data_IF_562255687811
#
_entry.id   IF_562255687811
#
_cell.length_a   1.000
_cell.length_b   1.000
_cell.length_c   1.000
_cell.angle_alpha   90.00
_cell.angle_beta   90.00
_cell.angle_gamma   90.00
#
_symmetry.space_group_name_H-M   'P 1'
#
loop_
_entity.id
_entity.type
_entity.pdbx_description
1 polymer ?
#
# COMPACT_ATOMS: atom_id res chain seq x y z
N UNK A 1 38.00 3.81 -0.94
CA UNK A 1 37.74 4.49 -2.10
C UNK A 1 35.61 5.04 -1.57
N UNK A 2 35.74 5.81 -1.76
CA UNK A 2 34.40 6.55 -1.63
C UNK A 2 33.52 5.98 -2.41
N UNK A 3 32.53 5.27 -1.95
CA UNK A 3 31.09 4.55 -2.38
C UNK A 3 30.36 5.25 -3.28
N UNK A 4 30.12 5.56 -4.53
CA UNK A 4 29.44 5.78 -5.55
C UNK A 4 27.71 5.18 -5.28
N UNK A 5 26.86 6.61 -4.37
CA UNK A 5 25.47 5.35 -4.82
C UNK A 5 24.93 4.77 -6.01
N UNK A 6 24.29 3.47 -5.73
CA UNK A 6 24.44 3.15 -7.48
C UNK A 6 22.92 3.32 -7.35
N UNK A 7 22.07 3.32 -8.62
CA UNK A 7 20.96 3.75 -8.99
C UNK A 7 20.33 2.17 -8.75
N UNK A 8 19.09 2.73 -8.34
CA UNK A 8 18.10 1.06 -7.53
C UNK A 8 17.70 0.50 -9.31
N UNK A 9 17.71 0.71 -10.23
CA UNK A 9 17.07 -0.08 -11.38
C UNK A 9 18.68 1.14 -12.31
N UNK A 10 19.57 -0.02 -12.77
CA UNK A 10 20.87 0.57 -13.43
C UNK A 10 20.57 1.08 -15.24
N UNK A 11 19.15 0.95 -15.74
CA UNK A 11 18.98 0.81 -17.31
C UNK A 11 17.45 1.67 -17.50
N UNK A 12 17.32 2.46 -15.94
CA UNK A 12 15.49 3.17 -15.99
C UNK A 12 16.14 4.28 -17.06
N UNK A 13 15.09 4.54 -17.94
CA UNK A 13 15.20 5.91 -18.55
C UNK A 13 14.57 6.98 -17.78
N UNK A 14 14.13 6.91 -16.71
CA UNK A 14 13.37 7.90 -15.73
C UNK A 14 12.02 7.88 -16.21
N UNK A 15 11.36 7.23 -17.47
CA UNK A 15 9.88 7.24 -17.74
C UNK A 15 9.32 6.98 -16.37
N UNK A 16 7.72 7.49 -16.59
CA UNK A 16 6.55 6.47 -15.56
C UNK A 16 6.75 4.96 -16.21
N UNK A 17 6.43 4.72 -15.30
CA UNK A 17 5.72 2.59 -15.39
C UNK A 17 4.79 3.18 -15.98
N UNK A 18 4.48 2.71 -17.17
CA UNK A 18 2.96 2.43 -17.59
C UNK A 18 1.61 1.92 -16.52
N UNK A 19 1.53 0.57 -16.06
CA UNK A 19 0.96 0.14 -14.70
C UNK A 19 1.07 1.67 -13.30
N UNK A 20 2.31 2.21 -13.56
CA UNK A 20 1.95 3.39 -12.48
C UNK A 20 0.79 4.46 -13.30
N UNK A 21 0.93 5.10 -14.66
CA UNK A 21 0.09 5.64 -15.20
C UNK A 21 -1.37 5.25 -15.37
N UNK A 22 -1.74 3.66 -15.69
CA UNK A 22 -2.58 3.65 -15.79
C UNK A 22 -3.71 3.37 -14.63
N UNK A 23 -2.78 3.09 -13.26
CA UNK A 23 -3.70 2.82 -12.03
C UNK A 23 -3.70 4.57 -11.80
N UNK A 24 -2.54 5.41 -11.77
CA UNK A 24 -2.82 7.29 -11.40
C UNK A 24 -4.56 7.43 -12.42
N UNK A 25 -4.32 7.47 -13.88
CA UNK A 25 -5.22 7.51 -14.83
C UNK A 25 -6.97 7.25 -14.35
N UNK A 26 -6.91 6.42 -14.19
CA UNK A 26 -8.01 5.47 -13.28
C UNK A 26 -8.44 5.18 -12.36
N UNK A 27 -7.44 6.14 -11.06
CA UNK A 27 -7.97 6.40 -9.54
C UNK A 27 -8.29 8.30 -10.20
N UNK A 28 -7.82 8.78 -11.07
CA UNK A 28 -8.34 10.18 -11.14
C UNK A 28 -9.82 10.05 -11.97
N UNK A 29 -10.26 9.16 -12.85
CA UNK A 29 -11.34 8.54 -13.28
C UNK A 29 -12.14 8.06 -12.31
N UNK A 30 -11.91 8.27 -11.32
CA UNK A 30 -12.62 7.31 -9.59
C UNK A 30 -13.17 5.75 -10.67
N UNK A 31 -12.52 5.14 -11.29
CA UNK A 31 -13.09 3.81 -11.81
C UNK A 31 -11.50 2.89 -11.34
N UNK A 32 -11.00 3.15 -10.31
CA UNK A 32 -9.62 2.62 -9.61
C UNK A 32 -10.01 3.69 -7.99
N UNK A 33 -9.45 2.44 -7.31
CA UNK A 33 -9.24 3.16 -5.82
C UNK A 33 -7.41 3.63 -5.33
N UNK A 34 -7.46 4.23 -4.36
CA UNK A 34 -6.28 4.39 -4.11
C UNK A 34 -5.32 3.09 -3.96
N UNK A 35 -5.93 1.94 -3.42
CA UNK A 35 -4.99 0.62 -2.77
C UNK A 35 -4.56 -0.04 -4.72
N UNK A 36 -5.16 0.12 -6.19
CA UNK A 36 -4.60 0.15 -6.95
C UNK A 36 -3.14 1.22 -7.46
N UNK A 37 -3.23 1.99 -7.01
CA UNK A 37 -2.09 3.46 -6.83
C UNK A 37 -0.92 2.56 -6.50
N UNK A 38 -1.28 2.44 -4.93
CA UNK A 38 -0.50 1.90 -3.80
C UNK A 38 0.42 0.89 -4.17
N UNK A 39 -0.28 -0.14 -4.87
CA UNK A 39 0.41 -1.63 -5.45
C UNK A 39 1.29 -1.02 -6.77
N UNK A 40 0.93 -0.58 -7.58
CA UNK A 40 1.43 0.15 -8.70
C UNK A 40 2.92 0.80 -7.97
N UNK A 41 2.75 2.15 -7.19
CA UNK A 41 4.01 2.44 -6.97
C UNK A 41 4.85 1.47 -5.99
N UNK A 42 4.30 0.57 -5.03
CA UNK A 42 5.35 -0.17 -4.64
C UNK A 42 5.98 -1.14 -5.55
N UNK A 43 5.40 -1.51 -6.71
CA UNK A 43 6.05 -2.48 -7.61
C UNK A 43 7.01 -1.21 -8.78
N UNK A 44 7.63 -0.29 -8.82
CA UNK A 44 8.02 0.98 -9.20
C UNK A 44 9.16 1.84 -8.74
N UNK A 45 10.19 2.14 -8.94
CA UNK A 45 11.27 3.06 -8.03
C UNK A 45 10.07 4.94 -8.70
N UNK A 46 10.56 5.27 -7.71
CA UNK A 46 10.30 6.84 -7.53
C UNK A 46 11.24 7.73 -7.45
N UNK A 47 11.22 8.92 -8.16
CA UNK A 47 12.52 10.11 -8.14
C UNK A 47 11.94 11.38 -6.88
N UNK A 48 12.76 11.06 -6.09
CA UNK A 48 13.09 12.24 -5.12
C UNK A 48 14.19 13.46 -5.53
N UNK A 49 13.08 14.50 -5.75
CA UNK A 49 14.63 15.58 -6.19
C UNK A 49 15.31 15.98 -5.07
N UNK A 50 16.63 16.01 -5.08
CA UNK A 50 17.71 17.25 -4.46
C UNK A 50 18.07 18.31 -5.07
N UNK A 51 18.09 19.66 -4.52
CA UNK A 51 18.51 20.48 -4.84
C UNK A 51 19.51 21.16 -4.50
N UNK A 52 20.91 21.56 -4.99
CA UNK A 52 21.97 22.02 -4.11
C UNK A 52 21.07 23.31 -3.77
N UNK A 53 21.52 23.68 -2.61
CA UNK A 53 21.42 25.12 -2.20
C UNK A 53 22.91 25.95 -1.81
N UNK A 54 22.49 27.08 -2.74
CA UNK A 54 23.67 27.90 -2.27
C UNK A 54 23.52 28.56 -0.72
N UNK A 55 24.40 28.45 0.01
CA UNK A 55 24.56 28.80 1.20
C UNK A 55 25.22 30.44 0.75
N UNK A 56 24.63 31.02 1.63
CA UNK A 56 25.73 32.86 0.82
C UNK A 56 26.61 32.57 1.92
N UNK A 57 28.21 33.42 1.33
CA UNK A 57 29.05 33.37 1.27
C UNK A 57 29.26 34.33 2.90
N UNK A 58 29.39 33.98 3.53
CA UNK A 58 30.32 34.91 5.36
C UNK A 58 31.41 35.66 4.77
N UNK A 59 31.50 36.95 4.34
CA UNK A 59 33.09 37.49 3.68
C UNK A 59 34.04 37.52 4.57
N UNK A 60 34.56 36.43 5.61
CA UNK A 60 35.69 36.46 6.45
C UNK A 60 36.69 37.70 5.89
N UNK A 61 37.16 38.30 6.90
CA UNK A 61 37.83 39.89 6.83
C UNK A 61 39.46 40.25 6.45
N UNK A 62 39.82 38.74 5.79
CA UNK A 62 40.72 38.59 5.16
C UNK A 62 41.13 37.89 3.77
N UNK A 63 39.86 38.32 2.94
CA UNK A 63 39.28 37.96 1.45
C UNK A 63 40.25 36.73 0.81
N UNK A 64 40.09 35.58 1.72
CA UNK A 64 40.03 34.26 0.89
C UNK A 64 38.84 33.61 0.68
N UNK A 65 38.39 33.48 -0.64
CA UNK A 65 37.08 33.06 -0.71
C UNK A 65 37.31 31.28 -0.59
N UNK A 66 36.50 30.88 0.19
CA UNK A 66 36.59 29.80 1.07
C UNK A 66 35.91 28.73 -0.14
N UNK A 67 36.21 27.33 -0.40
CA UNK A 67 35.31 26.66 -1.44
C UNK A 67 33.95 26.41 -0.82
N UNK A 68 32.86 27.32 -1.51
CA UNK A 68 31.74 26.28 -1.80
C UNK A 68 31.49 24.96 -1.78
N UNK A 69 30.93 24.99 -0.21
CA UNK A 69 30.23 22.98 -0.04
C UNK A 69 28.74 23.62 -0.39
N UNK A 70 28.33 22.56 -1.23
CA UNK A 70 27.09 23.02 -1.92
C UNK A 70 26.63 21.87 -0.57
N UNK A 71 24.99 22.09 -0.04
CA UNK A 71 24.49 21.41 1.12
C UNK A 71 23.55 20.80 0.03
N UNK A 72 22.84 19.53 0.02
CA UNK A 72 22.13 19.31 -0.75
C UNK A 72 20.67 18.70 0.06
N UNK A 73 19.86 19.73 -0.70
CA UNK A 73 18.46 19.85 0.11
C UNK A 73 17.47 18.92 -0.73
N UNK A 74 16.44 18.50 0.57
CA UNK A 74 15.01 17.74 -0.08
C UNK A 74 14.43 18.89 -0.06
N UNK A 75 13.79 19.02 -1.37
CA UNK A 75 12.36 20.37 -1.40
C UNK A 75 11.20 19.69 -0.55
N UNK A 76 10.67 20.58 0.33
CA UNK A 76 9.46 20.65 0.99
C UNK A 76 8.40 21.26 0.51
N UNK A 77 7.53 21.02 -0.08
CA UNK A 77 5.99 21.73 -0.34
C UNK A 77 5.32 22.30 0.89
N UNK A 78 5.04 22.76 1.43
CA UNK A 78 4.56 23.92 2.45
C UNK A 78 2.78 23.73 2.17
N UNK A 79 1.66 23.28 2.86
CA UNK A 79 0.24 23.51 2.27
C UNK A 79 -0.25 24.45 2.26
N UNK A 80 -1.56 24.84 2.52
CA UNK A 80 -2.49 25.67 2.55
C UNK A 80 -2.78 25.64 4.28
N UNK A 81 -2.37 24.80 4.91
CA UNK A 81 -2.41 24.77 6.50
C UNK A 81 -0.92 24.73 7.01
N UNK A 82 -0.07 24.96 6.26
CA UNK A 82 1.14 25.31 6.72
C UNK A 82 2.14 23.94 7.10
N UNK A 83 1.79 22.62 6.86
CA UNK A 83 2.08 21.44 7.33
C UNK A 83 2.96 21.40 5.86
N UNK A 84 4.16 20.33 6.19
CA UNK A 84 4.83 20.17 4.94
C UNK A 84 4.64 18.72 4.43
N UNK A 85 5.14 18.76 3.00
CA UNK A 85 4.74 17.34 2.49
C UNK A 85 6.24 17.57 1.61
N UNK A 86 6.99 15.76 1.75
CA UNK A 86 8.20 15.40 0.88
C UNK A 86 7.42 15.74 -0.75
N UNK A 87 8.14 15.44 -2.04
CA UNK A 87 7.44 15.72 -3.01
C UNK A 87 8.45 13.74 -3.64
N UNK A 88 7.58 13.40 -4.64
CA UNK A 88 8.30 12.40 -5.33
C UNK A 88 7.54 12.46 -6.58
N UNK A 89 8.62 11.69 -7.38
CA UNK A 89 7.86 11.72 -9.00
C UNK A 89 7.97 10.13 -9.60
N UNK A 90 6.58 10.10 -10.15
CA UNK A 90 6.90 8.95 -10.89
C UNK A 90 7.89 8.61 -12.52
N UNK A 91 8.08 10.05 -12.27
CA UNK A 91 9.05 10.11 -13.93
C UNK A 91 9.72 11.42 -14.15
N UNK A 92 10.93 11.22 -15.11
CA UNK A 92 11.62 12.69 -14.84
C UNK A 92 11.24 13.83 -15.78
N UNK A 93 10.20 13.22 -16.68
CA UNK A 93 9.02 14.53 -17.32
C UNK A 93 8.33 15.09 -16.15
N UNK A 94 7.50 14.76 -15.43
CA UNK A 94 7.31 15.24 -14.27
C UNK A 94 7.94 15.95 -13.23
N UNK A 95 9.11 15.72 -12.60
CA UNK A 95 10.04 16.19 -12.09
C UNK A 95 10.66 18.10 -12.98
N UNK A 96 11.45 17.69 -14.15
CA UNK A 96 11.36 18.68 -14.94
C UNK A 96 10.60 19.76 -15.00
N UNK A 97 9.40 19.15 -14.95
CA UNK A 97 8.19 20.38 -15.33
C UNK A 97 8.43 21.06 -13.89
N UNK A 98 8.55 20.46 -13.26
CA UNK A 98 8.06 21.06 -11.52
C UNK A 98 9.49 21.80 -11.53
N UNK A 99 10.77 21.57 -11.81
CA UNK A 99 12.00 22.21 -11.48
C UNK A 99 13.26 21.79 -12.01
N UNK A 100 13.98 22.62 -12.85
CA UNK A 100 14.82 21.70 -14.20
C UNK A 100 16.03 21.67 -13.56
N UNK A 101 16.28 22.72 -12.53
CA UNK A 101 17.70 22.11 -11.92
C UNK A 101 17.69 21.05 -10.98
N UNK A 102 16.59 20.32 -10.64
CA UNK A 102 16.47 19.58 -9.28
C UNK A 102 17.35 17.70 -10.02
N UNK A 103 17.85 17.28 -9.23
CA UNK A 103 18.50 15.83 -9.67
C UNK A 103 17.80 15.05 -9.09
N UNK A 104 16.98 13.59 -9.79
CA UNK A 104 16.92 12.43 -9.41
C UNK A 104 17.57 11.97 -8.72
N UNK A 105 16.98 11.46 -7.77
CA UNK A 105 17.38 10.10 -6.73
C UNK A 105 16.11 9.25 -6.98
N UNK A 106 16.78 8.10 -7.78
CA UNK A 106 15.94 7.06 -7.25
C UNK A 106 15.61 6.25 -5.73
N UNK A 107 14.12 6.00 -5.21
CA UNK A 107 13.86 5.43 -4.13
C UNK A 107 12.89 4.88 -4.42
N UNK A 108 12.28 4.02 -2.99
CA UNK A 108 11.09 2.97 -3.09
C UNK A 108 10.15 3.45 -2.64
N UNK A 109 9.21 3.38 -2.56
CA UNK A 109 7.33 3.84 -2.10
C UNK A 109 7.96 4.22 -0.39
N UNK A 110 8.19 3.07 0.08
CA UNK A 110 8.69 2.76 1.86
C UNK A 110 9.56 3.73 2.00
N UNK A 111 10.84 3.94 1.36
CA UNK A 111 11.87 4.91 2.17
C UNK A 111 11.49 5.87 1.55
N UNK A 112 10.54 6.93 0.28
CA UNK A 112 9.92 7.74 0.52
C UNK A 112 9.35 8.23 1.80
N UNK A 113 8.52 7.59 2.42
CA UNK A 113 7.72 7.42 3.03
C UNK A 113 8.40 7.67 4.73
N UNK A 114 8.82 6.63 4.45
CA UNK A 114 10.10 6.86 5.92
C UNK A 114 10.90 8.28 6.08
N UNK A 115 11.45 8.89 5.37
CA UNK A 115 12.66 9.93 4.88
C UNK A 115 11.27 11.17 5.24
N UNK A 116 9.80 11.18 4.58
CA UNK A 116 8.41 11.85 4.81
C UNK A 116 9.02 11.88 6.52
N UNK A 117 8.45 10.63 7.32
CA UNK A 117 8.14 10.81 8.37
C UNK A 117 9.70 11.46 9.73
N UNK A 118 10.65 11.28 9.22
CA UNK A 118 12.05 11.28 9.58
C UNK A 118 11.99 13.01 9.79
N UNK A 119 11.69 13.85 8.81
CA UNK A 119 11.68 14.65 8.19
C UNK A 119 10.56 15.72 8.74
N UNK A 120 9.54 14.86 9.31
CA UNK A 120 8.53 15.35 10.45
C UNK A 120 7.49 16.29 8.97
N UNK A 121 7.36 15.73 8.19
CA UNK A 121 6.33 15.85 6.98
C UNK A 121 4.89 15.52 6.76
N UNK A 122 4.18 16.14 6.97
CA UNK A 122 2.45 15.41 6.95
C UNK A 122 2.28 14.79 5.95
N UNK A 123 2.71 14.47 4.92
CA UNK A 123 2.63 14.10 3.56
C UNK A 123 3.45 13.53 2.32
N UNK A 124 3.40 12.82 1.65
CA UNK A 124 4.33 12.65 0.36
C UNK A 124 2.91 12.83 -0.22
N UNK A 125 3.86 13.50 -1.52
CA UNK A 125 3.06 14.14 -3.09
C UNK A 125 3.79 13.64 -3.97
N UNK A 126 2.73 12.71 -4.97
CA UNK A 126 3.41 11.95 -6.25
C UNK A 126 3.14 13.18 -7.12
N UNK A 127 3.89 13.32 -8.06
CA UNK A 127 3.62 14.14 -9.33
C UNK A 127 2.93 15.61 -8.98
N UNK A 128 3.63 16.33 -8.09
CA UNK A 128 2.90 17.59 -8.60
C UNK A 128 2.34 18.90 -9.61
N UNK A 129 3.50 18.09 -10.36
CA UNK A 129 3.72 18.97 -11.71
C UNK A 129 3.45 17.87 -12.61
N UNK A 130 3.16 16.59 -12.52
CA UNK A 130 2.53 15.34 -13.40
C UNK A 130 1.15 15.67 -14.12
N UNK A 131 0.51 14.86 -14.42
CA UNK A 131 -1.11 14.50 -14.87
C UNK A 131 -2.20 14.57 -13.85
N UNK A 132 -1.70 13.65 -12.99
CA UNK A 132 -2.38 13.35 -11.83
C UNK A 132 -1.60 13.22 -10.29
N UNK A 133 -1.53 14.47 -9.78
CA UNK A 133 -1.06 14.39 -8.47
C UNK A 133 -2.12 13.28 -7.60
N UNK A 134 -1.19 12.79 -6.78
CA UNK A 134 -1.68 11.61 -5.78
C UNK A 134 -0.76 11.85 -4.44
N UNK A 135 -1.68 12.09 -2.90
CA UNK A 135 -1.33 12.17 -1.86
C UNK A 135 -1.31 10.94 -0.79
N UNK A 136 0.01 11.03 -0.50
CA UNK A 136 -0.40 9.91 0.70
C UNK A 136 -0.14 10.57 2.27
N UNK A 137 -1.16 10.32 3.01
CA UNK A 137 -0.68 11.03 4.22
C UNK A 137 -1.75 10.31 5.43
N UNK A 138 -1.34 10.98 6.76
CA UNK A 138 -2.23 10.34 7.97
C UNK A 138 -1.56 8.63 8.18
N UNK A 139 -2.48 7.67 8.52
CA UNK A 139 -2.08 6.54 8.95
C UNK A 139 -1.62 5.71 8.05
N UNK A 140 -1.87 5.86 6.34
CA UNK A 140 -1.00 5.60 5.41
C UNK A 140 0.09 5.63 5.23
N UNK A 141 0.45 7.01 5.21
CA UNK A 141 1.52 7.32 5.36
C UNK A 141 3.07 6.72 6.74
N UNK A 142 2.39 6.64 7.89
CA UNK A 142 2.71 6.50 9.21
C UNK A 142 2.95 4.70 9.23
N UNK A 143 1.83 3.61 8.17
CA UNK A 143 2.33 2.57 9.06
C UNK A 143 3.25 2.06 7.27
N UNK A 144 3.08 3.03 6.37
CA UNK A 144 4.29 2.70 5.50
C UNK A 144 6.07 3.07 5.48
N UNK A 145 5.91 3.96 6.37
CA UNK A 145 7.41 4.38 6.92
C UNK A 145 7.64 3.30 8.28
N UNK A 146 6.64 2.87 8.98
CA UNK A 146 7.23 2.07 9.41
C UNK A 146 7.44 0.43 9.43
N UNK A 147 7.02 0.23 8.25
CA UNK A 147 7.33 -0.91 7.42
C UNK A 147 8.74 -1.17 7.47
N UNK A 148 9.19 0.21 6.82
CA UNK A 148 10.57 0.29 6.09
C UNK A 148 11.48 0.20 7.27
N UNK A 149 11.03 0.69 8.07
CA UNK A 149 11.88 1.20 9.47
C UNK A 149 11.66 0.03 10.66
N UNK A 150 11.20 -0.94 10.10
CA UNK A 150 10.84 -2.14 11.30
C UNK A 150 10.12 -1.88 12.37
N UNK A 151 9.57 -0.70 12.84
CA UNK A 151 8.75 -0.08 13.43
C UNK A 151 7.29 -0.56 13.59
N UNK A 152 6.76 -1.49 12.64
CA UNK A 152 5.30 -1.60 12.25
C UNK A 152 4.39 -2.05 14.07
N UNK A 153 5.12 -2.18 14.90
CA UNK A 153 4.29 -3.34 16.59
C UNK A 153 4.19 -1.65 16.96
N UNK A 154 4.43 -0.39 16.60
CA UNK A 154 4.94 0.99 17.49
C UNK A 154 3.89 1.83 16.76
N UNK A 155 2.91 1.47 16.02
CA UNK A 155 1.56 2.29 15.40
C UNK A 155 0.68 1.54 15.70
N UNK A 156 0.06 2.49 16.36
CA UNK A 156 -1.25 2.32 16.75
C UNK A 156 -2.49 1.85 16.39
N UNK A 157 -3.87 0.89 16.21
CA UNK A 157 -4.23 0.19 15.44
C UNK A 157 -3.94 -0.48 14.39
N UNK A 158 -2.39 -1.42 13.96
CA UNK A 158 -2.08 -2.47 13.68
C UNK A 158 -2.23 -3.29 14.25
N UNK A 159 -2.26 -4.40 13.77
CA UNK A 159 -2.13 -6.04 14.65
C UNK A 159 -1.56 -7.07 13.65
N UNK A 160 -0.63 -7.72 13.76
CA UNK A 160 -0.06 -8.99 13.21
C UNK A 160 -0.40 -9.95 13.72
N UNK A 161 -1.58 -10.89 13.30
CA UNK A 161 -1.41 -12.15 14.53
C UNK A 161 -0.15 -13.70 14.11
N UNK A 162 0.11 -14.14 15.05
CA UNK A 162 0.51 -15.10 14.69
C UNK A 162 0.28 -16.32 14.89
N UNK A 163 -0.11 -17.15 13.76
CA UNK A 163 -0.88 -18.87 13.13
C UNK A 163 -0.11 -19.63 14.70
N UNK A 164 -0.58 -20.20 15.75
CA UNK A 164 -0.12 -20.87 16.15
C UNK A 164 -0.17 -22.67 15.13
N UNK A 165 0.53 -23.44 15.46
CA UNK A 165 0.07 -25.01 14.80
C UNK A 165 -0.60 -25.58 15.90
N UNK A 166 -1.79 -25.72 15.34
CA UNK A 166 -2.71 -26.75 15.91
C UNK A 166 -1.85 -28.14 16.61
N UNK A 167 -2.69 -27.91 18.21
CA UNK A 167 -1.81 -29.02 18.85
C UNK A 167 -1.81 -30.54 18.27
N UNK A 168 -1.04 -31.03 17.91
CA UNK A 168 -0.95 -32.56 17.32
C UNK A 168 -2.36 -33.81 18.10
N UNK A 169 -3.18 -33.88 17.47
CA UNK A 169 -4.65 -34.54 17.76
C UNK A 169 -4.28 -35.68 18.36
N UNK A 170 -3.83 -36.01 19.61
CA UNK A 170 -2.47 -37.47 20.26
C UNK A 170 -3.89 -38.39 20.01
N UNK A 171 -3.06 -39.28 19.07
CA UNK A 171 -3.81 -40.53 18.88
C UNK A 171 -4.73 -40.97 20.08
N UNK A 172 -5.83 -41.23 19.78
CA UNK A 172 -6.46 -41.67 20.51
C UNK A 172 -5.97 -43.11 21.28
N UNK A 173 -5.62 -43.57 22.17
CA UNK A 173 -5.20 -45.06 22.50
C UNK A 173 -6.47 -45.64 21.96
N UNK A 174 -6.15 -46.71 20.63
CA UNK A 174 -7.21 -47.62 20.31
C UNK A 174 -6.95 -48.92 21.16
N UNK A 175 -7.77 -49.30 22.18
CA UNK A 175 -7.66 -50.61 23.08
C UNK A 175 -7.67 -51.69 22.18
N UNK A 176 -6.65 -52.29 21.99
CA UNK A 176 -6.17 -53.52 21.51
C UNK A 176 -7.79 -54.80 22.24
N UNK A 177 -8.10 -55.04 20.73
CA UNK A 177 -9.26 -56.11 21.23
C UNK A 177 -8.13 -57.27 19.92
N UNK A 178 -7.91 -58.26 20.81
CA UNK A 178 -7.46 -59.92 19.98
C UNK A 178 -8.76 -60.11 19.35
N UNK A 179 -8.24 -60.48 17.10
CA UNK A 179 -9.26 -61.39 17.11
C UNK A 179 -8.05 -61.88 15.99
N UNK A 180 -8.55 -63.42 15.79
CA UNK A 180 -7.44 -64.85 15.36
C UNK A 180 -7.85 -64.59 13.70
N UNK A 181 -6.50 -65.42 13.42
CA UNK A 181 -6.33 -65.96 12.32
C UNK A 181 -7.85 -67.04 11.52
N UNK A 182 -7.66 -66.46 10.00
CA UNK A 182 -7.59 -67.73 9.23
C UNK A 182 -7.56 -67.24 7.87
N UNK A 183 -7.01 -67.70 6.99
CA UNK A 183 -6.63 -67.38 5.44
C UNK A 183 -7.48 -68.25 4.29
N UNK A 184 -7.68 -67.35 3.06
CA UNK A 184 -6.77 -68.19 1.74
C UNK A 184 -8.28 -67.65 0.97
N UNK A 185 -8.07 -67.77 -0.71
CA UNK A 185 -9.32 -67.54 -1.53
C UNK A 185 -9.11 -66.75 -2.65
N UNK A 186 -7.97 -66.80 -3.76
CA UNK A 186 -8.29 -66.60 -5.04
C UNK A 186 -9.25 -65.70 -5.84
N UNK A 187 -8.88 -64.32 -6.48
CA UNK A 187 -8.59 -64.17 -7.92
C UNK A 187 -9.87 -64.31 -8.86
N UNK A 188 -9.79 -62.78 -9.53
CA UNK A 188 -10.48 -62.45 -10.92
C UNK A 188 -11.24 -63.66 -11.91
N UNK A 189 -12.19 -62.55 -12.40
CA UNK A 189 -11.92 -61.96 -14.16
C UNK A 189 -12.86 -60.86 -13.59
N UNK A 190 -12.25 -59.96 -14.19
CA UNK A 190 -12.95 -58.30 -15.25
C UNK A 190 -13.62 -59.04 -16.86
N UNK A 191 -13.61 -57.96 -17.23
CA UNK A 191 -14.87 -57.29 -17.82
C UNK A 191 -15.73 -56.83 -18.99
N UNK A 192 -17.06 -56.80 -19.01
CA UNK A 192 -17.78 -56.26 -19.98
C UNK A 192 -19.35 -55.46 -19.82
N UNK A 193 -19.38 -54.27 -20.36
CA UNK A 193 -20.24 -54.05 -20.75
C UNK A 193 -21.24 -52.63 -19.92
N UNK A 194 -20.82 -51.43 -20.46
CA UNK A 194 -21.48 -50.45 -20.36
C UNK A 194 -22.77 -49.91 -21.39
N UNK A 195 -23.47 -49.56 -21.53
CA UNK A 195 -25.07 -48.82 -21.51
C UNK A 195 -25.57 -48.35 -20.95
N UNK A 196 -26.25 -47.20 -20.63
CA UNK A 196 -26.53 -45.83 -21.33
C UNK A 196 -27.18 -44.97 -20.20
N UNK A 197 -27.17 -43.39 -20.43
CA UNK A 197 -27.50 -42.68 -19.52
C UNK A 197 -29.06 -42.15 -20.01
N UNK A 198 -29.86 -42.82 -18.97
CA UNK A 198 -30.92 -42.07 -19.07
C UNK A 198 -31.48 -40.89 -18.16
N UNK A 199 -32.44 -40.12 -18.18
CA UNK A 199 -31.86 -38.46 -18.15
C UNK A 199 -32.65 -38.16 -16.97
N UNK A 200 -32.35 -36.57 -16.61
CA UNK A 200 -32.56 -36.17 -15.43
C UNK A 200 -34.04 -35.29 -15.66
N UNK A 201 -35.01 -35.80 -14.58
CA UNK A 201 -36.12 -35.48 -14.46
C UNK A 201 -36.18 -33.54 -14.17
N UNK A 202 -36.50 -32.76 -15.15
CA UNK A 202 -36.85 -30.93 -15.35
C UNK A 202 -37.54 -30.95 -13.37
N UNK A 203 -36.61 -29.86 -13.21
CA UNK A 203 -37.53 -29.06 -11.66
C UNK A 203 -38.79 -28.52 -12.11
N UNK A 204 -39.63 -28.58 -11.88
CA UNK A 204 -40.91 -27.68 -11.52
C UNK A 204 -40.81 -26.49 -11.16
N UNK A 205 -41.28 -25.80 -11.69
CA UNK A 205 -41.25 -24.09 -11.37
C UNK A 205 -41.81 -24.06 -9.45
N UNK A 206 -41.24 -23.19 -9.28
CA UNK A 206 -41.66 -22.56 -7.67
C UNK A 206 -42.76 -21.06 -7.91
N UNK A 207 -43.80 -21.29 -7.40
CA UNK A 207 -44.96 -20.33 -7.40
C UNK A 207 -44.17 -18.75 -6.43
N UNK A 208 -45.05 -17.61 -6.93
CA UNK A 208 -44.24 -16.79 -6.59
C UNK A 208 -44.67 -16.54 -5.19
N UNK A 209 -44.02 -15.86 -4.54
CA UNK A 209 -44.66 -15.73 -3.01
C UNK A 209 -45.40 -14.14 -2.41
N UNK A 210 -46.62 -13.84 -2.03
CA UNK A 210 -47.12 -12.64 -2.06
C UNK A 210 -46.80 -11.96 -0.64
N UNK A 211 -46.69 -10.57 -1.14
CA UNK A 211 -46.02 -9.86 -0.07
C UNK A 211 -46.72 -9.56 1.38
N UNK A 212 -45.92 -9.11 2.04
CA UNK A 212 -45.94 -9.28 3.65
C UNK A 212 -46.06 -7.46 3.59
N UNK A 213 -47.06 -6.53 4.07
CA UNK A 213 -47.43 -5.54 4.48
C UNK A 213 -46.42 -5.00 5.74
N UNK A 214 -45.78 -3.90 5.60
CA UNK A 214 -44.82 -3.54 6.43
C UNK A 214 -45.33 -2.67 8.14
N UNK A 215 -44.42 -3.22 9.41
CA UNK A 215 -43.96 -3.00 10.33
C UNK A 215 -43.80 -1.25 10.82
N UNK A 216 -44.93 -0.52 11.45
CA UNK A 216 -44.41 0.79 11.83
C UNK A 216 -43.71 0.70 12.68
N UNK A 217 -42.92 1.75 12.81
CA UNK A 217 -42.06 2.16 13.67
C UNK A 217 -41.67 1.80 14.99
N UNK A 218 -40.56 1.28 15.77
CA UNK A 218 -40.84 1.78 17.12
C UNK A 218 -39.68 2.71 17.63
N UNK A 219 -40.33 3.98 18.69
CA UNK A 219 -39.36 5.04 19.24
C UNK A 219 -37.83 5.02 20.26
N UNK A 220 -36.80 5.26 19.80
CA UNK A 220 -35.93 5.93 21.06
C UNK A 220 -35.35 4.86 22.03
N UNK A 221 -34.18 4.58 21.74
CA UNK A 221 -33.48 4.68 23.16
C UNK A 221 -32.37 5.67 23.02
N UNK A 222 -32.44 5.90 24.30
CA UNK A 222 -31.06 7.18 24.45
C UNK A 222 -30.24 6.87 24.27
N UNK A 223 -29.32 7.87 23.33
CA UNK A 223 -28.03 8.19 23.34
C UNK A 223 -27.40 8.08 24.38
N UNK A 224 -26.07 6.79 24.81
CA UNK A 224 -24.98 7.16 25.61
C UNK A 224 -24.06 8.00 24.59
N UNK A 225 -23.00 9.36 25.42
CA UNK A 225 -22.39 9.90 25.32
C UNK A 225 -21.51 9.56 24.30
N UNK A 226 -21.24 9.34 23.29
CA UNK A 226 -20.21 9.00 22.48
C UNK A 226 -18.51 9.29 23.09
N UNK A 227 -17.38 8.74 22.53
CA UNK A 227 -15.69 9.57 23.20
C UNK A 227 -16.00 10.18 22.17
N UNK A 228 -15.20 11.66 23.62
CA UNK A 228 -15.11 12.55 22.43
C UNK A 228 -14.15 12.52 21.44
N UNK A 229 -14.89 13.52 20.17
CA UNK A 229 -14.09 13.40 18.89
C UNK A 229 -12.84 14.21 18.54
N UNK A 230 -11.85 12.71 18.46
CA UNK A 230 -10.59 13.27 18.43
C UNK A 230 -10.47 14.00 17.34
N UNK A 231 -9.47 15.62 16.82
CA UNK A 231 -10.05 16.42 16.22
C UNK A 231 -9.86 15.70 15.11
N UNK A 232 -10.79 16.14 14.16
CA UNK A 232 -10.73 15.93 12.60
C UNK A 232 -9.63 16.09 11.73
N UNK A 233 -8.51 15.74 11.70
CA UNK A 233 -7.66 15.48 10.67
C UNK A 233 -7.81 15.84 9.37
N UNK A 234 -7.92 17.37 8.75
CA UNK A 234 -8.38 17.47 7.48
C UNK A 234 -7.32 17.12 6.50
N UNK A 235 -7.73 16.33 5.41
CA UNK A 235 -6.88 16.24 4.46
C UNK A 235 -6.22 17.43 3.78
N UNK A 236 -5.02 17.20 3.25
CA UNK A 236 -4.22 18.03 2.99
C UNK A 236 -4.20 18.63 1.52
N UNK A 237 -5.11 17.70 0.50
CA UNK A 237 -5.76 18.56 -0.64
C UNK A 237 -7.17 18.29 -0.36
N UNK A 238 -7.74 19.75 -0.52
CA UNK A 238 -9.38 19.36 -0.76
C UNK A 238 -9.27 20.91 -2.21
N UNK A 239 -9.33 19.82 -3.41
CA UNK A 239 -10.14 21.45 -4.17
C UNK A 239 -11.58 21.69 -3.99
N UNK A 240 -11.94 22.80 -4.17
CA UNK A 240 -13.10 23.33 -3.93
C UNK A 240 -13.83 23.42 -4.41
#
# INVERSE_FOLDING_TARGET
MPSIPQPLVPSDDGSTSTEVADALSAFSAGTADATAVLTALNGSRLLVPVVALLTESEVGAHGLKQEKESEMALPKLVGQDGREAVLAFTGAGALMRWRADARPIQSTLLSVCQAAVHEGAAAVVVDVAGPVPFVIEGQVLEVMAAIESGTLSQVEGVTVARMAEAPDAGEGEAGRHEAGERASGEQSPSPEGVPGAEGVPGAGGVPGAEGVPGAEGVPGAGGVPGPVEAPKRRGWFRRR
#
